data_IF_837795478965
#
_entry.id   IF_837795478965
#
_cell.length_a   1.000
_cell.length_b   1.000
_cell.length_c   1.000
_cell.angle_alpha   90.00
_cell.angle_beta   90.00
_cell.angle_gamma   90.00
#
_symmetry.space_group_name_H-M   'P 1'
#
loop_
_entity.id
_entity.type
_entity.pdbx_description
1 polymer ?
#
# COMPACT_ATOMS: atom_id res chain seq x y z
N UNK A 1 42.90 33.95 -56.20
CA UNK A 1 42.78 33.40 -57.06
C UNK A 1 42.75 32.03 -56.68
N UNK A 2 41.58 30.67 -56.99
CA UNK A 2 41.39 29.59 -57.06
C UNK A 2 41.29 28.72 -55.47
N UNK A 3 40.35 27.91 -55.28
CA UNK A 3 39.36 27.55 -55.53
C UNK A 3 39.49 26.05 -54.48
N UNK A 4 38.16 26.31 -54.21
CA UNK A 4 37.65 25.11 -53.52
C UNK A 4 37.38 23.86 -54.21
N UNK A 5 37.40 22.54 -53.44
CA UNK A 5 36.62 21.67 -52.69
C UNK A 5 37.43 19.93 -52.78
N UNK A 6 36.69 19.58 -51.87
CA UNK A 6 37.34 17.99 -51.47
C UNK A 6 36.03 16.87 -52.44
N UNK A 7 36.87 15.83 -52.50
CA UNK A 7 36.96 14.68 -52.60
C UNK A 7 36.00 13.91 -51.58
N UNK A 8 34.82 12.39 -52.73
CA UNK A 8 34.09 12.50 -51.47
C UNK A 8 34.00 10.51 -51.66
N UNK A 9 33.33 10.19 -50.89
CA UNK A 9 33.05 8.31 -50.98
C UNK A 9 33.75 7.52 -50.35
N UNK A 10 33.73 6.87 -49.34
CA UNK A 10 32.88 5.51 -48.94
C UNK A 10 32.34 5.33 -47.79
N UNK A 11 30.72 4.60 -48.18
CA UNK A 11 29.84 3.88 -47.41
C UNK A 11 30.44 2.44 -46.93
N UNK A 12 30.13 2.26 -45.98
CA UNK A 12 29.93 0.93 -44.82
C UNK A 12 29.08 1.14 -43.62
N UNK A 13 27.75 1.27 -43.78
CA UNK A 13 26.53 0.03 -43.21
C UNK A 13 27.24 -0.62 -41.97
N UNK A 14 26.48 -0.14 -41.18
CA UNK A 14 25.63 -0.49 -40.08
C UNK A 14 25.91 -1.87 -39.09
N UNK A 15 25.90 -1.89 -37.48
CA UNK A 15 24.15 -1.65 -36.93
C UNK A 15 24.50 -0.90 -36.09
N UNK A 16 23.79 -0.09 -35.32
CA UNK A 16 22.97 0.45 -34.39
C UNK A 16 22.47 -0.32 -33.11
N UNK A 17 23.22 -0.25 -32.10
CA UNK A 17 22.56 -0.93 -30.80
C UNK A 17 22.64 0.33 -30.06
N UNK A 18 21.47 1.58 -29.27
CA UNK A 18 21.37 1.93 -28.01
C UNK A 18 20.45 3.02 -28.55
N UNK A 19 19.21 2.92 -27.24
CA UNK A 19 18.10 3.22 -27.06
C UNK A 19 16.94 2.34 -27.15
N UNK A 20 16.44 1.74 -26.27
CA UNK A 20 14.93 1.70 -26.35
C UNK A 20 14.37 1.99 -24.32
N UNK A 21 14.35 3.55 -24.51
CA UNK A 21 13.38 3.45 -23.45
C UNK A 21 11.71 3.94 -23.79
N UNK A 22 10.90 3.45 -23.41
CA UNK A 22 9.80 3.85 -22.75
C UNK A 22 8.94 4.81 -24.12
N UNK A 23 7.88 3.84 -24.76
CA UNK A 23 6.74 4.95 -25.38
C UNK A 23 5.77 3.03 -26.28
N UNK A 24 4.63 3.24 -25.22
CA UNK A 24 3.27 2.54 -25.65
C UNK A 24 2.94 2.17 -24.24
N UNK A 25 1.55 3.21 -23.59
CA UNK A 25 0.23 3.27 -24.30
C UNK A 25 -0.55 3.93 -23.89
N UNK A 26 -0.76 5.00 -24.83
CA UNK A 26 -1.95 6.28 -24.84
C UNK A 26 -2.16 6.51 -26.04
N UNK A 27 -3.59 5.83 -26.74
CA UNK A 27 -4.56 6.15 -27.34
C UNK A 27 -5.35 5.44 -28.18
N UNK A 28 -6.33 5.39 -27.13
CA UNK A 28 -7.35 5.27 -27.61
C UNK A 28 -8.45 6.19 -26.40
N UNK A 29 -8.57 7.56 -26.51
CA UNK A 29 -9.85 8.50 -26.57
C UNK A 29 -9.47 9.78 -26.99
N UNK A 30 -10.35 9.97 -28.17
CA UNK A 30 -10.79 11.28 -28.60
C UNK A 30 -12.05 11.21 -28.30
N UNK A 31 -13.00 12.79 -28.42
CA UNK A 31 -14.20 12.80 -27.59
C UNK A 31 -14.96 13.95 -28.98
N UNK A 32 -16.20 13.27 -28.80
CA UNK A 32 -16.76 14.86 -29.58
C UNK A 32 -18.66 14.50 -28.64
N UNK A 33 -19.00 15.48 -27.65
CA UNK A 33 -19.42 16.76 -27.85
C UNK A 33 -20.58 16.62 -28.37
N UNK A 34 -21.94 16.26 -27.58
CA UNK A 34 -23.03 17.70 -26.92
C UNK A 34 -24.35 17.43 -27.69
N UNK A 35 -25.80 17.62 -26.98
CA UNK A 35 -25.85 18.45 -26.09
C UNK A 35 -26.88 18.20 -25.20
N UNK A 36 -27.52 18.27 -23.77
CA UNK A 36 -28.29 19.75 -23.44
C UNK A 36 -29.95 18.82 -23.75
N UNK A 37 -30.71 18.68 -22.53
CA UNK A 37 -31.48 19.30 -21.90
C UNK A 37 -32.15 18.02 -20.59
N UNK A 38 -32.74 18.56 -19.62
CA UNK A 38 -33.49 18.36 -18.59
C UNK A 38 -33.98 17.52 -17.54
N UNK A 39 -33.67 16.98 -16.42
CA UNK A 39 -34.62 17.08 -15.42
C UNK A 39 -35.35 16.52 -14.71
N UNK A 40 -34.55 16.44 -13.55
CA UNK A 40 -35.34 15.67 -12.43
C UNK A 40 -35.25 13.85 -11.63
N UNK A 41 -34.49 14.33 -10.51
CA UNK A 41 -34.47 13.29 -9.84
C UNK A 41 -36.56 12.40 -9.77
N UNK A 42 -36.20 11.44 -9.75
CA UNK A 42 -37.54 10.57 -8.98
C UNK A 42 -36.83 8.69 -9.02
N UNK A 43 -37.11 8.40 -7.77
CA UNK A 43 -36.68 6.96 -7.38
C UNK A 43 -37.98 6.43 -7.86
N UNK A 44 -37.59 5.19 -8.84
CA UNK A 44 -38.55 4.41 -8.84
C UNK A 44 -38.21 3.11 -8.90
N UNK A 45 -38.40 2.69 -7.42
CA UNK A 45 -38.12 1.13 -6.75
C UNK A 45 -39.73 0.49 -7.37
N UNK A 46 -39.94 0.48 -8.43
CA UNK A 46 -40.96 -0.57 -9.46
C UNK A 46 -40.00 -0.98 -10.59
N UNK A 47 -39.72 -1.93 -10.42
CA UNK A 47 -39.48 -2.43 -11.66
C UNK A 47 -40.39 -3.41 -12.18
N UNK A 48 -41.20 -3.06 -13.33
CA UNK A 48 -41.85 -3.97 -14.08
C UNK A 48 -42.73 -5.21 -13.68
N UNK A 49 -44.38 -5.06 -14.38
CA UNK A 49 -45.16 -6.40 -13.95
C UNK A 49 -44.21 -7.60 -14.87
N UNK A 50 -43.69 -8.21 -14.43
CA UNK A 50 -43.42 -9.91 -14.85
C UNK A 50 -44.62 -10.63 -14.88
N UNK A 51 -45.05 -10.41 -16.57
CA UNK A 51 -45.91 -11.88 -17.60
C UNK A 51 -45.61 -13.13 -16.80
N UNK A 52 -46.45 -13.56 -15.82
CA UNK A 52 -46.37 -15.14 -14.99
C UNK A 52 -46.79 -15.66 -16.65
N UNK A 53 -45.66 -16.19 -16.78
CA UNK A 53 -45.52 -17.67 -17.98
C UNK A 53 -46.96 -18.50 -17.65
N UNK A 54 -48.30 -17.94 -18.54
CA UNK A 54 -49.09 -18.85 -18.81
C UNK A 54 -48.59 -20.58 -18.82
N UNK A 55 -49.63 -21.31 -18.17
CA UNK A 55 -49.00 -22.48 -17.93
C UNK A 55 -48.14 -23.29 -18.98
N UNK A 56 -47.20 -23.78 -19.14
CA UNK A 56 -46.58 -24.97 -19.76
C UNK A 56 -47.42 -25.75 -19.16
N UNK A 57 -47.77 -26.81 -20.34
CA UNK A 57 -48.88 -27.93 -20.09
C UNK A 57 -48.14 -29.06 -19.33
N UNK A 58 -48.90 -29.54 -17.96
CA UNK A 58 -48.47 -30.08 -17.13
C UNK A 58 -47.45 -32.32 -17.74
N UNK A 59 -48.27 -32.19 -19.18
CA UNK A 59 -47.40 -32.90 -19.94
C UNK A 59 -46.14 -32.52 -20.90
N UNK A 60 -46.15 -31.52 -21.01
CA UNK A 60 -44.67 -30.84 -21.19
C UNK A 60 -43.47 -30.99 -20.50
N UNK A 61 -43.98 -31.05 -18.79
CA UNK A 61 -42.84 -30.52 -17.91
C UNK A 61 -42.23 -32.22 -17.69
N UNK A 62 -43.52 -33.48 -17.78
CA UNK A 62 -43.31 -34.69 -17.42
C UNK A 62 -42.33 -35.55 -18.32
N UNK A 63 -42.79 -34.51 -19.62
CA UNK A 63 -41.83 -35.40 -20.57
C UNK A 63 -40.35 -35.02 -20.83
N UNK A 64 -40.00 -33.75 -20.48
CA UNK A 64 -38.72 -32.95 -20.10
C UNK A 64 -38.18 -33.84 -19.06
N UNK A 65 -38.97 -34.27 -18.15
CA UNK A 65 -38.08 -34.71 -17.21
C UNK A 65 -37.90 -36.15 -16.90
N UNK A 66 -38.97 -37.14 -18.24
CA UNK A 66 -38.48 -38.62 -18.46
C UNK A 66 -37.58 -38.77 -19.57
N UNK A 67 -37.66 -37.74 -20.45
CA UNK A 67 -36.64 -37.78 -21.15
C UNK A 67 -34.90 -37.06 -20.47
N UNK A 68 -35.00 -36.92 -19.73
CA UNK A 68 -33.18 -36.50 -19.32
C UNK A 68 -33.73 -37.75 -17.85
N UNK A 69 -34.15 -38.89 -17.53
CA UNK A 69 -33.92 -39.89 -16.94
C UNK A 69 -33.50 -40.86 -17.59
N UNK A 70 -33.16 -41.25 -18.91
CA UNK A 70 -32.13 -42.45 -19.62
C UNK A 70 -30.94 -41.79 -19.88
N UNK A 71 -30.18 -41.75 -19.39
CA UNK A 71 -28.66 -41.75 -19.55
C UNK A 71 -27.99 -41.85 -18.29
N UNK A 72 -27.38 -43.41 -17.95
CA UNK A 72 -26.45 -43.03 -16.78
C UNK A 72 -26.85 -44.36 -15.67
N UNK A 73 -26.37 -45.52 -15.97
CA UNK A 73 -26.02 -46.51 -14.87
C UNK A 73 -25.44 -46.00 -13.89
N UNK A 74 -25.59 -46.52 -12.56
CA UNK A 74 -25.10 -47.04 -10.95
C UNK A 74 -23.78 -46.01 -11.24
N UNK A 75 -23.89 -45.03 -10.63
CA UNK A 75 -22.92 -44.71 -8.78
C UNK A 75 -23.14 -44.57 -7.80
N UNK A 76 -22.68 -44.78 -7.39
CA UNK A 76 -23.28 -45.09 -5.52
C UNK A 76 -23.66 -43.63 -4.47
N UNK A 77 -23.93 -43.15 -3.88
CA UNK A 77 -24.34 -42.32 -3.12
C UNK A 77 -23.22 -41.99 -2.13
N UNK A 78 -22.17 -40.81 -2.93
CA UNK A 78 -21.10 -40.45 -2.08
C UNK A 78 -22.07 -38.87 -1.44
N UNK A 79 -22.20 -39.08 -0.44
CA UNK A 79 -22.50 -37.54 0.60
C UNK A 79 -21.13 -36.75 0.09
N UNK A 80 -21.33 -36.09 -0.55
CA UNK A 80 -20.70 -34.79 -0.98
C UNK A 80 -21.57 -33.27 -1.18
N UNK A 81 -20.96 -32.66 -0.36
CA UNK A 81 -22.36 -31.07 -0.18
C UNK A 81 -22.25 -30.42 -1.48
N UNK A 82 -23.13 -30.69 -2.21
CA UNK A 82 -23.50 -29.81 -3.17
C UNK A 82 -24.08 -28.07 -3.11
N UNK A 83 -22.61 -27.62 -3.67
CA UNK A 83 -22.71 -26.40 -3.50
C UNK A 83 -23.32 -25.87 -4.53
N UNK A 84 -24.72 -24.78 -4.68
CA UNK A 84 -25.31 -24.35 -5.52
C UNK A 84 -24.68 -23.11 -5.46
N UNK A 85 -24.64 -22.85 -6.84
CA UNK A 85 -23.99 -21.36 -7.28
C UNK A 85 -25.02 -20.29 -6.87
N UNK A 86 -26.13 -20.17 -6.94
CA UNK A 86 -27.05 -19.33 -6.68
C UNK A 86 -28.65 -19.84 -5.59
N UNK A 87 -29.16 -18.68 -5.25
CA UNK A 87 -30.11 -19.39 -4.64
C UNK A 87 -31.65 -19.86 -5.10
N UNK A 88 -31.40 -19.20 -6.53
CA UNK A 88 -32.40 -19.75 -7.35
C UNK A 88 -32.49 -20.77 -8.16
N UNK A 89 -30.99 -21.29 -8.16
CA UNK A 89 -30.74 -22.86 -8.44
C UNK A 89 -30.76 -23.59 -7.43
N UNK A 90 -30.51 -23.59 -5.88
CA UNK A 90 -30.96 -24.21 -4.90
C UNK A 90 -32.70 -24.07 -4.87
N UNK A 91 -33.41 -23.13 -5.16
CA UNK A 91 -34.88 -23.12 -4.99
C UNK A 91 -35.39 -24.06 -6.22
N UNK A 92 -34.62 -23.98 -7.54
CA UNK A 92 -35.14 -25.13 -8.98
C UNK A 92 -34.66 -26.60 -8.53
N UNK A 93 -33.42 -26.67 -7.85
CA UNK A 93 -33.35 -28.05 -7.45
C UNK A 93 -34.13 -28.16 -6.53
N UNK A 94 -34.39 -27.77 -5.32
CA UNK A 94 -35.37 -28.23 -4.52
C UNK A 94 -36.45 -28.47 -4.67
N UNK A 95 -36.92 -27.84 -6.16
CA UNK A 95 -38.44 -28.11 -6.66
C UNK A 95 -38.29 -29.20 -7.56
N UNK A 96 -37.39 -29.47 -7.94
CA UNK A 96 -36.97 -30.34 -8.77
C UNK A 96 -36.75 -32.04 -8.29
N UNK A 97 -36.94 -31.91 -6.86
CA UNK A 97 -36.07 -33.03 -5.52
C UNK A 97 -37.00 -33.01 -4.58
N UNK A 98 -38.35 -32.28 -4.78
CA UNK A 98 -39.37 -32.84 -4.08
C UNK A 98 -40.54 -33.21 -4.75
N UNK A 99 -41.14 -34.15 -3.54
CA UNK A 99 -42.40 -35.07 -3.84
C UNK A 99 -43.59 -33.55 -4.87
N UNK A 100 -43.95 -34.10 -5.95
CA UNK A 100 -45.14 -33.24 -6.80
C UNK A 100 -46.31 -33.03 -6.32
N UNK A 101 -46.66 -34.44 -5.66
CA UNK A 101 -48.25 -34.31 -5.00
C UNK A 101 -48.08 -33.73 -3.52
N UNK A 102 -47.09 -33.80 -2.71
CA UNK A 102 -46.63 -33.04 -1.59
C UNK A 102 -46.47 -31.60 -2.07
N UNK A 103 -45.70 -30.83 -2.92
CA UNK A 103 -45.60 -30.03 -3.13
C UNK A 103 -47.18 -29.01 -3.29
N UNK A 104 -48.11 -29.66 -4.59
CA UNK A 104 -49.68 -29.61 -4.83
C UNK A 104 -50.31 -29.25 -3.34
N UNK A 105 -50.48 -30.35 -2.66
CA UNK A 105 -51.26 -30.49 -1.26
C UNK A 105 -50.45 -28.93 -0.47
N UNK A 106 -49.41 -28.52 -0.48
CA UNK A 106 -48.85 -27.44 0.07
C UNK A 106 -49.35 -26.08 -0.63
N UNK A 107 -49.45 -26.02 -1.56
CA UNK A 107 -49.64 -24.78 -2.50
C UNK A 107 -50.98 -24.84 -2.41
N UNK A 108 -51.94 -25.99 -2.32
CA UNK A 108 -53.54 -25.71 -1.87
C UNK A 108 -53.75 -24.56 -0.95
N UNK A 109 -52.77 -25.76 0.63
CA UNK A 109 -52.88 -25.33 1.67
C UNK A 109 -52.96 -23.74 1.78
N UNK A 110 -51.45 -23.36 0.95
CA UNK A 110 -51.49 -21.63 1.04
C UNK A 110 -52.57 -20.77 0.23
N UNK A 111 -53.45 -21.73 -0.99
CA UNK A 111 -53.92 -20.20 -1.70
C UNK A 111 -55.27 -20.43 -0.63
N UNK A 112 -55.53 -21.63 0.09
CA UNK A 112 -57.02 -21.62 1.16
C UNK A 112 -56.86 -20.42 2.43
N UNK A 113 -55.43 -20.04 2.78
CA UNK A 113 -55.41 -19.17 3.35
C UNK A 113 -55.78 -17.64 3.19
N UNK A 114 -56.02 -16.78 4.37
CA UNK A 114 -56.81 -15.52 4.24
C UNK A 114 -55.25 -14.26 3.80
N UNK A 115 -55.51 -13.30 3.22
CA UNK A 115 -54.66 -12.37 2.53
C UNK A 115 -54.05 -11.97 4.06
N UNK A 116 -55.01 -11.97 5.04
CA UNK A 116 -54.19 -11.45 6.17
C UNK A 116 -53.13 -12.44 6.74
N UNK A 117 -53.59 -13.48 6.76
CA UNK A 117 -52.69 -14.57 7.50
C UNK A 117 -51.47 -15.02 6.34
N UNK A 118 -51.53 -14.58 5.03
CA UNK A 118 -50.19 -14.51 4.04
C UNK A 118 -49.31 -13.81 4.39
N UNK A 119 -49.91 -12.11 4.64
CA UNK A 119 -49.31 -11.40 4.72
C UNK A 119 -48.60 -11.17 6.60
N UNK A 120 -49.13 -11.67 6.99
CA UNK A 120 -48.59 -12.36 8.76
C UNK A 120 -47.27 -13.44 8.51
N UNK A 121 -47.59 -14.18 7.46
CA UNK A 121 -46.28 -14.67 7.21
C UNK A 121 -45.15 -14.30 6.31
N UNK A 122 -45.57 -13.47 5.47
CA UNK A 122 -44.18 -12.79 4.88
C UNK A 122 -43.66 -11.90 5.70
N UNK A 123 -44.48 -11.15 6.77
CA UNK A 123 -43.51 -10.45 7.79
C UNK A 123 -42.87 -11.40 8.73
N UNK A 124 -42.97 -12.41 9.62
CA UNK A 124 -42.66 -13.19 10.24
C UNK A 124 -41.38 -13.71 9.26
N UNK A 125 -41.62 -14.43 8.07
CA UNK A 125 -40.59 -14.69 7.13
C UNK A 125 -39.66 -13.81 7.02
N UNK A 126 -39.66 -12.24 7.03
CA UNK A 126 -38.62 -11.41 6.69
C UNK A 126 -38.60 -10.50 7.77
N UNK A 127 -39.15 -10.63 9.22
CA UNK A 127 -38.89 -11.14 9.94
C UNK A 127 -37.47 -11.66 10.65
N UNK A 128 -37.24 -13.42 10.55
CA UNK A 128 -36.71 -14.31 10.17
C UNK A 128 -35.18 -13.75 9.76
N UNK A 129 -35.56 -13.28 8.41
CA UNK A 129 -34.68 -13.03 7.55
C UNK A 129 -33.49 -12.02 7.97
N UNK A 130 -33.74 -11.13 8.64
CA UNK A 130 -33.46 -10.00 9.42
C UNK A 130 -32.84 -10.46 10.36
N UNK A 131 -33.40 -11.37 11.45
CA UNK A 131 -32.51 -12.09 12.43
C UNK A 131 -31.28 -12.99 11.91
N UNK A 132 -31.29 -13.69 10.99
CA UNK A 132 -30.65 -14.61 10.13
C UNK A 132 -29.42 -14.19 9.77
N UNK A 133 -29.44 -12.43 9.38
CA UNK A 133 -28.66 -11.35 8.29
C UNK A 133 -27.63 -11.45 8.84
N UNK A 134 -26.59 -11.64 8.26
CA UNK A 134 -25.24 -11.66 8.77
C UNK A 134 -24.87 -10.18 8.36
N UNK A 135 -24.25 -9.35 9.57
CA UNK A 135 -24.07 -7.74 9.23
C UNK A 135 -23.09 -7.79 7.99
N UNK A 136 -23.48 -6.67 7.21
CA UNK A 136 -22.22 -6.51 6.65
C UNK A 136 -21.37 -5.89 6.39
N UNK A 137 -20.01 -5.47 6.31
CA UNK A 137 -18.95 -5.04 6.66
C UNK A 137 -18.98 -3.47 7.25
N UNK A 138 -19.56 -2.62 6.33
CA UNK A 138 -20.26 -0.99 6.42
C UNK A 138 -20.81 -1.33 7.70
N UNK A 139 -21.72 -2.35 7.51
CA UNK A 139 -23.25 -2.18 9.55
C UNK A 139 -21.78 -2.41 10.16
N UNK A 140 -20.77 -2.84 10.28
CA UNK A 140 -20.02 -3.32 11.32
C UNK A 140 -19.38 -2.22 11.19
N UNK A 141 -18.93 -1.40 10.16
CA UNK A 141 -17.92 -0.16 10.84
C UNK A 141 -18.83 0.93 11.19
N UNK A 142 -20.15 0.85 11.08
CA UNK A 142 -20.83 1.82 11.24
C UNK A 142 -20.89 1.53 12.94
N UNK A 143 -21.16 0.46 13.60
CA UNK A 143 -21.43 -0.15 14.74
C UNK A 143 -20.13 0.42 15.88
N UNK A 144 -18.74 0.34 14.82
CA UNK A 144 -17.23 0.56 15.77
C UNK A 144 -17.34 1.86 15.55
N UNK A 145 -17.78 2.77 14.52
CA UNK A 145 -17.56 3.95 14.18
C UNK A 145 -18.49 4.71 15.66
N UNK A 146 -19.74 4.43 15.85
CA UNK A 146 -20.62 4.58 16.65
C UNK A 146 -19.88 4.47 17.84
N UNK A 147 -19.26 3.56 18.85
CA UNK A 147 -18.86 3.04 19.59
C UNK A 147 -17.48 4.01 19.95
N UNK A 148 -16.74 4.62 18.79
CA UNK A 148 -15.85 5.43 19.10
C UNK A 148 -16.08 6.62 19.36
N UNK A 149 -17.49 7.13 19.09
CA UNK A 149 -18.33 8.22 19.31
C UNK A 149 -19.03 8.51 20.42
N UNK A 150 -19.11 7.54 20.60
CA UNK A 150 -19.89 7.27 22.58
C UNK A 150 -18.89 8.29 23.40
N UNK A 151 -19.05 9.18 23.99
CA UNK A 151 -17.90 9.60 24.90
C UNK A 151 -18.32 8.78 26.06
N UNK A 152 -19.23 7.93 26.44
CA UNK A 152 -19.58 6.98 27.87
C UNK A 152 -18.89 5.49 27.65
N UNK A 153 -18.52 5.19 26.44
CA UNK A 153 -18.30 3.80 25.82
C UNK A 153 -16.89 3.66 26.85
N UNK A 154 -17.04 2.33 27.68
CA UNK A 154 -15.43 1.85 28.79
C UNK A 154 -14.46 1.84 27.18
N UNK A 155 -13.25 1.83 28.18
CA UNK A 155 -11.88 1.60 27.90
C UNK A 155 -12.01 0.30 27.05
N UNK A 156 -12.54 -0.66 27.02
CA UNK A 156 -12.28 -1.89 26.32
C UNK A 156 -12.94 -1.91 25.20
N UNK A 157 -14.45 -1.25 25.18
CA UNK A 157 -15.58 -1.29 24.21
C UNK A 157 -14.30 -0.40 23.25
N UNK A 158 -14.01 1.10 23.55
CA UNK A 158 -12.97 1.86 22.12
C UNK A 158 -12.16 0.67 22.16
N UNK A 159 -11.34 0.20 22.85
CA UNK A 159 -10.05 -0.73 22.36
C UNK A 159 -10.75 -1.49 21.04
N UNK A 160 -11.87 -2.31 21.90
CA UNK A 160 -12.64 -3.59 20.63
C UNK A 160 -13.25 -3.07 19.10
N UNK A 161 -13.82 -2.30 19.64
CA UNK A 161 -14.34 -0.96 17.98
C UNK A 161 -13.01 -0.49 17.29
N UNK A 162 -11.67 -0.10 17.88
CA UNK A 162 -10.42 0.40 17.11
C UNK A 162 -9.99 -1.36 16.25
N UNK A 163 -10.18 -2.38 17.10
CA UNK A 163 -9.33 -3.81 16.54
C UNK A 163 -10.90 -4.25 15.59
N UNK A 164 -11.80 -3.94 15.78
CA UNK A 164 -13.09 -4.40 14.71
C UNK A 164 -12.96 -3.44 13.21
N UNK A 165 -12.34 -1.85 13.57
CA UNK A 165 -12.02 -1.22 12.56
C UNK A 165 -10.98 -1.61 12.06
N UNK A 166 -9.94 -2.19 12.65
CA UNK A 166 -8.33 -2.25 11.88
C UNK A 166 -8.59 -3.41 10.72
N UNK A 167 -10.06 -4.53 11.12
CA UNK A 167 -9.36 -5.70 10.44
C UNK A 167 -10.55 -5.24 9.34
N UNK A 168 -11.83 -4.33 9.60
CA UNK A 168 -12.47 -3.92 8.40
C UNK A 168 -12.07 -3.24 7.29
N UNK A 169 -11.04 -2.07 8.01
CA UNK A 169 -10.23 -1.68 6.78
C UNK A 169 -9.00 -2.17 5.84
N UNK A 170 -8.72 -3.50 6.18
CA UNK A 170 -8.21 -4.15 5.09
C UNK A 170 -8.47 -3.79 3.76
N UNK A 171 -9.70 -4.54 3.57
CA UNK A 171 -10.33 -4.50 1.76
C UNK A 171 -10.38 -2.76 1.73
N UNK A 172 -9.76 -2.76 0.26
CA UNK A 172 -9.50 -1.33 -0.38
C UNK A 172 -11.13 -1.03 -0.04
N UNK A 173 -12.10 -1.15 -0.47
CA UNK A 173 -13.25 -0.99 -0.57
C UNK A 173 -13.77 -0.03 0.95
N UNK A 174 -13.75 -0.88 1.73
CA UNK A 174 -13.99 -0.79 2.82
C UNK A 174 -12.92 0.58 3.29
N UNK A 175 -12.13 0.91 3.22
CA UNK A 175 -11.31 1.93 3.46
C UNK A 175 -11.43 3.28 2.95
N UNK A 176 -11.99 2.69 1.70
CA UNK A 176 -12.67 3.96 0.60
C UNK A 176 -14.27 4.39 1.39
N UNK A 177 -14.68 3.80 1.63
CA UNK A 177 -16.03 3.69 2.36
C UNK A 177 -15.76 4.42 4.04
N UNK A 178 -14.68 4.33 4.70
CA UNK A 178 -14.85 4.63 5.97
C UNK A 178 -14.67 6.30 6.10
N UNK A 179 -14.37 7.08 5.50
CA UNK A 179 -14.50 8.85 4.94
C UNK A 179 -16.19 8.84 5.28
N UNK A 180 -16.41 7.93 3.86
CA UNK A 180 -18.29 8.42 4.15
C UNK A 180 -19.33 8.34 5.03
N UNK A 181 -18.51 7.11 5.28
CA UNK A 181 -19.16 6.39 6.72
C UNK A 181 -18.96 7.17 8.46
N UNK A 182 -18.10 8.22 8.06
CA UNK A 182 -17.92 9.30 9.29
C UNK A 182 -17.17 9.06 10.07
N UNK A 183 -16.30 8.02 9.97
CA UNK A 183 -14.73 7.24 10.73
C UNK A 183 -13.95 7.48 10.85
N UNK A 184 -13.30 8.86 9.84
CA UNK A 184 -12.07 9.41 9.84
C UNK A 184 -11.94 9.90 11.28
N UNK A 185 -12.89 10.82 11.48
CA UNK A 185 -12.26 12.23 12.30
C UNK A 185 -12.73 11.39 13.82
N UNK A 186 -13.44 10.85 14.40
CA UNK A 186 -13.51 9.90 15.66
C UNK A 186 -11.99 8.94 15.23
N UNK A 187 -11.77 8.22 14.66
CA UNK A 187 -9.93 8.08 14.62
C UNK A 187 -8.98 9.19 15.17
N UNK A 188 -9.42 9.75 13.88
CA UNK A 188 -7.85 10.85 14.08
C UNK A 188 -8.03 11.44 15.53
N UNK A 189 -9.29 12.18 16.38
CA UNK A 189 -9.43 12.17 17.54
C UNK A 189 -8.96 11.53 18.67
N UNK A 190 -8.94 9.59 18.69
CA UNK A 190 -8.52 8.87 19.28
C UNK A 190 -6.66 9.28 19.08
N UNK A 191 -6.41 9.49 18.23
CA UNK A 191 -4.13 9.89 18.50
C UNK A 191 -4.39 11.21 19.39
N UNK A 192 -5.34 11.59 20.24
CA UNK A 192 -4.77 12.56 21.94
C UNK A 192 -5.64 11.22 22.46
N UNK A 193 -6.01 10.23 22.59
CA UNK A 193 -6.61 10.18 23.74
C UNK A 193 -5.53 9.73 24.78
N UNK A 194 -5.63 9.56 26.43
CA UNK A 194 -5.01 9.28 27.16
C UNK A 194 -4.50 8.31 27.41
N UNK A 195 -5.16 7.01 26.91
CA UNK A 195 -4.44 5.65 27.09
C UNK A 195 -3.78 5.51 25.94
N UNK A 196 -2.27 4.90 25.98
CA UNK A 196 -1.37 4.74 24.82
C UNK A 196 -1.70 3.59 23.77
N UNK A 197 -2.62 2.89 24.04
CA UNK A 197 -2.68 1.50 23.15
C UNK A 197 -3.78 2.02 22.49
N UNK A 198 -4.63 2.57 23.33
CA UNK A 198 -5.62 3.59 21.99
C UNK A 198 -5.12 4.59 20.62
N UNK A 199 -4.19 5.05 21.59
CA UNK A 199 -3.54 6.13 20.04
C UNK A 199 -2.67 5.30 19.19
N UNK A 200 -1.66 4.35 19.90
CA UNK A 200 -1.28 3.11 18.82
C UNK A 200 -1.97 2.25 18.11
N UNK A 201 -3.24 1.71 18.24
CA UNK A 201 -4.45 1.00 17.22
C UNK A 201 -4.73 2.10 16.41
N UNK A 202 -5.20 3.10 16.48
CA UNK A 202 -5.98 4.16 15.99
C UNK A 202 -4.70 5.09 14.51
N UNK A 203 -3.64 4.82 15.23
CA UNK A 203 -2.77 5.12 14.26
C UNK A 203 -2.09 3.90 13.44
N UNK A 204 -2.42 2.71 13.94
CA UNK A 204 -2.45 1.35 13.41
C UNK A 204 -3.48 1.35 12.24
N UNK A 205 -4.82 1.96 12.94
CA UNK A 205 -5.72 2.03 12.06
C UNK A 205 -5.45 2.92 10.56
N UNK A 206 -5.42 4.38 10.41
CA UNK A 206 -5.41 4.90 10.17
C UNK A 206 -4.10 4.14 8.82
N UNK A 207 -2.96 4.28 9.17
CA UNK A 207 -1.67 4.28 8.52
C UNK A 207 -2.42 2.60 7.52
N UNK A 208 -2.80 1.63 8.28
CA UNK A 208 -3.95 0.26 7.06
C UNK A 208 -4.66 1.04 6.35
N UNK A 209 -5.43 1.56 6.58
CA UNK A 209 -6.59 2.08 5.67
C UNK A 209 -5.73 2.89 4.05
N UNK A 210 -5.16 3.71 4.53
CA UNK A 210 -4.09 4.51 3.79
C UNK A 210 -3.10 3.95 2.67
N UNK A 211 -3.08 2.52 3.37
CA UNK A 211 -1.97 2.32 2.59
C UNK A 211 -1.67 1.73 1.15
N UNK A 212 -0.98 2.34 0.38
CA UNK A 212 -1.19 2.56 -0.96
C UNK A 212 -2.30 2.91 -1.79
N UNK A 213 -2.88 4.06 -0.93
CA UNK A 213 -4.09 4.00 -1.05
C UNK A 213 -4.43 5.57 -0.96
N UNK A 214 -4.99 6.52 -2.49
CA UNK A 214 -4.31 7.94 -2.48
C UNK A 214 -5.85 8.84 -2.04
N UNK A 215 -6.53 7.79 -2.23
CA UNK A 215 -8.06 8.52 -1.73
C UNK A 215 -8.00 8.56 -0.40
N UNK A 216 -8.25 7.63 0.34
CA UNK A 216 -7.73 7.83 2.24
C UNK A 216 -6.66 8.55 2.30
N UNK A 217 -5.44 8.14 2.17
CA UNK A 217 -4.28 9.51 2.39
C UNK A 217 -4.52 10.39 2.49
N UNK A 218 -5.37 11.12 1.06
CA UNK A 218 -5.45 12.74 0.87
C UNK A 218 -6.56 13.24 2.33
N UNK A 219 -7.63 12.27 2.15
CA UNK A 219 -8.68 12.44 3.19
C UNK A 219 -8.29 12.36 4.99
N UNK A 220 -7.19 11.65 5.11
CA UNK A 220 -6.47 11.83 6.68
C UNK A 220 -5.53 13.22 6.75
N UNK A 221 -4.52 13.37 5.79
CA UNK A 221 -4.34 14.47 5.07
C UNK A 221 -4.52 15.92 5.92
N UNK A 222 -6.31 16.12 5.33
CA UNK A 222 -7.06 17.26 5.20
C UNK A 222 -7.16 17.17 6.47
N UNK A 223 -7.64 16.39 7.34
CA UNK A 223 -8.51 16.91 8.55
C UNK A 223 -7.02 17.28 9.82
N UNK A 224 -5.47 17.14 8.88
CA UNK A 224 -4.23 17.41 9.83
C UNK A 224 -3.58 16.18 10.62
N UNK A 225 -4.14 14.77 10.58
CA UNK A 225 -3.32 13.87 11.38
C UNK A 225 -2.24 13.82 11.47
N UNK A 226 -1.80 14.51 10.26
CA UNK A 226 0.23 14.02 10.26
C UNK A 226 0.56 14.96 11.42
N UNK A 227 0.57 16.43 11.83
CA UNK A 227 0.65 16.88 12.60
C UNK A 227 0.76 15.77 14.02
N UNK A 228 0.10 15.25 14.21
CA UNK A 228 -0.32 14.70 15.50
C UNK A 228 0.22 13.12 15.57
N UNK A 229 0.53 12.39 14.41
CA UNK A 229 1.34 11.18 14.42
C UNK A 229 2.34 11.65 14.16
N UNK A 230 3.33 12.93 13.81
CA UNK A 230 4.59 13.36 14.13
C UNK A 230 4.88 13.59 15.57
N UNK A 231 3.68 14.18 16.57
CA UNK A 231 4.35 14.17 17.49
C UNK A 231 4.40 12.51 18.61
N UNK A 232 3.45 12.37 17.85
CA UNK A 232 3.27 10.37 18.31
C UNK A 232 4.70 9.70 18.02
N UNK A 233 5.46 10.02 16.89
CA UNK A 233 6.80 9.49 17.20
C UNK A 233 7.74 9.86 17.93
N UNK A 234 7.68 11.32 18.88
CA UNK A 234 8.54 11.32 19.92
C UNK A 234 8.06 10.70 21.36
N UNK A 235 6.62 9.71 21.35
CA UNK A 235 6.62 9.20 22.28
C UNK A 235 7.45 7.90 22.86
N UNK A 236 7.47 8.38 24.32
CA UNK A 236 8.66 7.05 25.13
C UNK A 236 8.37 5.67 24.77
N UNK A 237 7.01 5.27 24.26
CA UNK A 237 6.61 4.05 23.88
C UNK A 237 7.27 3.59 22.40
N UNK A 238 7.97 2.56 22.33
CA UNK A 238 8.51 1.47 21.33
C UNK A 238 7.29 1.81 19.86
N UNK A 239 6.57 1.01 20.91
CA UNK A 239 5.34 0.76 20.59
C UNK A 239 4.36 2.00 19.58
N UNK A 240 4.01 2.88 20.65
CA UNK A 240 3.48 4.22 19.85
C UNK A 240 4.17 4.62 19.11
N UNK A 241 5.70 4.96 18.60
CA UNK A 241 6.47 5.71 17.92
C UNK A 241 6.50 4.87 16.45
N UNK A 242 6.32 3.48 16.91
CA UNK A 242 6.66 2.02 15.46
C UNK A 242 5.49 2.62 15.03
N UNK A 243 4.53 2.45 15.11
CA UNK A 243 2.62 2.74 14.46
C UNK A 243 2.70 3.87 14.26
N UNK A 244 2.92 4.93 14.91
CA UNK A 244 2.88 6.68 13.75
C UNK A 244 3.61 6.20 12.91
N UNK A 245 5.04 5.65 13.14
CA UNK A 245 6.00 5.86 11.60
C UNK A 245 5.84 4.92 10.53
N UNK A 246 4.52 3.91 10.80
CA UNK A 246 3.85 3.22 10.28
C UNK A 246 2.89 3.90 9.52
N UNK A 247 1.96 4.66 10.32
CA UNK A 247 0.72 5.70 9.43
C UNK A 247 1.63 7.05 8.60
N UNK A 248 2.76 7.58 9.29
CA UNK A 248 3.32 8.38 8.12
C UNK A 248 3.77 7.98 7.25
N UNK A 249 4.65 6.74 6.94
CA UNK A 249 5.04 5.79 5.92
C UNK A 249 3.79 5.70 5.04
N UNK A 250 2.87 5.18 5.43
CA UNK A 250 1.57 4.96 4.55
C UNK A 250 1.15 6.17 3.54
N UNK A 251 0.85 7.46 4.85
CA UNK A 251 0.47 8.78 4.06
C UNK A 251 1.34 9.70 3.12
N UNK A 252 2.31 9.44 3.36
CA UNK A 252 3.41 9.58 2.46
C UNK A 252 3.61 9.33 1.22
N UNK A 253 4.11 8.13 1.09
CA UNK A 253 4.68 7.13 -0.02
C UNK A 253 3.12 7.61 -0.90
N UNK A 254 3.84 7.65 -1.82
CA UNK A 254 3.75 8.24 -3.20
C UNK A 254 2.28 8.84 -3.09
N UNK A 255 2.65 10.07 -2.35
CA UNK A 255 1.79 10.86 -1.99
C UNK A 255 2.47 12.55 -2.28
N UNK A 256 2.60 13.15 -2.97
CA UNK A 256 3.65 14.51 -3.56
C UNK A 256 3.21 15.20 -1.67
N UNK A 257 1.87 15.63 -1.80
CA UNK A 257 1.08 16.61 -0.85
C UNK A 257 1.50 15.78 0.59
N UNK A 258 1.35 14.74 0.92
CA UNK A 258 1.63 14.07 2.06
C UNK A 258 3.66 14.33 2.38
N UNK A 259 4.45 14.21 1.34
CA UNK A 259 5.84 14.30 1.58
C UNK A 259 5.44 16.17 1.91
N UNK A 260 5.82 16.74 0.88
CA UNK A 260 5.43 18.37 1.53
C UNK A 260 5.09 18.75 2.81
N UNK A 261 3.76 17.88 3.36
CA UNK A 261 3.58 18.37 4.56
C UNK A 261 4.47 17.53 5.54
N UNK A 262 4.75 16.92 5.52
CA UNK A 262 6.03 16.18 6.47
C UNK A 262 7.24 16.83 6.79
N UNK A 263 7.69 17.65 5.23
CA UNK A 263 9.02 18.37 5.42
C UNK A 263 8.40 19.22 6.01
N UNK A 264 6.89 19.76 5.93
CA UNK A 264 6.99 21.40 6.64
C UNK A 264 6.60 20.81 8.48
N UNK A 265 5.79 19.75 9.28
CA UNK A 265 6.27 19.40 10.30
C UNK A 265 7.38 18.76 10.85
N UNK A 266 8.30 19.38 10.29
CA UNK A 266 10.05 18.58 10.90
C UNK A 266 10.20 17.14 11.41
N UNK A 267 9.14 16.40 10.42
CA UNK A 267 9.40 15.05 10.20
C UNK A 267 11.30 14.38 10.04
N UNK A 268 11.91 15.15 9.99
CA UNK A 268 12.96 14.32 10.12
C UNK A 268 13.45 14.93 11.63
N UNK A 269 13.44 15.87 12.18
CA UNK A 269 13.61 15.65 13.73
C UNK A 269 13.03 14.37 14.54
N UNK A 270 11.79 13.83 13.88
CA UNK A 270 11.28 13.10 14.50
C UNK A 270 11.82 11.85 14.41
N UNK A 271 12.25 11.21 12.90
CA UNK A 271 12.91 10.32 12.59
C UNK A 271 14.83 10.28 13.39
N UNK A 272 14.85 11.37 13.51
CA UNK A 272 16.11 11.49 14.25
C UNK A 272 15.93 11.00 15.74
N UNK A 273 15.03 11.93 16.16
CA UNK A 273 14.65 11.02 17.47
C UNK A 273 14.52 9.83 18.11
N UNK A 274 13.61 9.33 16.73
CA UNK A 274 13.16 7.52 16.75
C UNK A 274 15.14 6.95 16.60
N UNK A 275 15.57 7.23 16.10
CA UNK A 275 17.16 6.91 15.79
C UNK A 275 17.42 6.63 16.88
N UNK A 276 17.91 7.90 17.37
CA UNK A 276 18.72 8.17 18.95
C UNK A 276 17.63 7.16 20.28
N UNK A 277 16.38 7.19 20.12
CA UNK A 277 15.66 6.38 20.95
C UNK A 277 15.90 4.78 20.95
N UNK A 278 15.72 4.48 19.56
CA UNK A 278 15.58 3.40 19.48
C UNK A 278 16.83 2.37 18.72
N UNK A 279 17.72 2.40 20.23
CA UNK A 279 19.12 2.02 19.56
C UNK A 279 19.14 0.80 19.68
N UNK A 280 18.49 -0.12 19.88
CA UNK A 280 17.82 -1.37 20.20
C UNK A 280 17.50 -2.38 19.64
N UNK A 281 16.15 -1.05 18.98
CA UNK A 281 15.37 -1.88 18.24
C UNK A 281 15.88 -2.01 16.57
N UNK A 282 16.08 -3.05 15.73
CA UNK A 282 16.66 -3.28 14.34
C UNK A 282 15.71 -3.13 13.76
N UNK A 283 14.59 -3.28 13.97
CA UNK A 283 13.41 -3.26 13.19
C UNK A 283 13.00 -1.84 13.18
N UNK A 284 12.81 -1.70 14.22
CA UNK A 284 12.27 0.61 13.86
C UNK A 284 13.73 1.19 13.00
N UNK A 285 14.61 0.84 13.56
CA UNK A 285 16.05 1.59 13.30
C UNK A 285 15.59 1.39 11.39
N UNK A 286 15.44 0.00 10.79
CA UNK A 286 15.59 -0.09 9.39
C UNK A 286 13.90 0.56 8.77
N UNK A 287 13.07 0.53 9.58
CA UNK A 287 11.80 1.70 9.25
C UNK A 287 12.00 2.89 9.17
N UNK A 288 12.57 3.48 9.62
CA UNK A 288 13.25 4.60 9.50
C UNK A 288 14.34 5.28 8.82
N UNK A 289 15.05 4.32 8.60
CA UNK A 289 16.40 4.14 7.44
C UNK A 289 15.57 4.14 6.11
N UNK A 290 14.64 3.21 5.94
CA UNK A 290 14.05 2.94 4.66
C UNK A 290 13.05 3.68 4.07
N UNK A 291 12.27 4.60 5.20
CA UNK A 291 11.44 6.16 4.94
C UNK A 291 12.47 7.15 4.65
N UNK A 292 13.82 7.12 5.15
CA UNK A 292 14.83 8.65 5.11
C UNK A 292 14.87 8.27 3.62
N UNK A 293 15.43 7.42 3.44
CA UNK A 293 15.88 6.63 1.60
C UNK A 293 14.87 6.90 0.76
N UNK A 294 13.47 7.03 0.98
CA UNK A 294 12.64 7.48 0.12
C UNK A 294 12.22 8.54 -0.08
N UNK A 295 12.20 9.09 0.88
CA UNK A 295 11.66 10.73 1.53
C UNK A 295 13.02 11.27 0.76
N UNK A 296 14.44 10.98 0.55
CA UNK A 296 15.23 11.64 -0.07
C UNK A 296 15.51 11.68 -1.96
N UNK A 297 14.91 10.17 -1.86
CA UNK A 297 15.00 9.79 -3.63
C UNK A 297 13.69 10.40 -4.05
N UNK A 298 12.64 10.98 -3.44
CA UNK A 298 11.60 11.60 -4.25
C UNK A 298 12.23 13.54 -3.91
N UNK A 299 13.19 13.65 -3.26
CA UNK A 299 13.66 15.28 -2.93
C UNK A 299 14.41 15.09 -4.73
N UNK A 300 15.16 14.05 -4.85
CA UNK A 300 16.06 14.28 -6.03
C UNK A 300 15.27 14.28 -7.80
N UNK A 301 13.80 13.04 -7.63
CA UNK A 301 13.10 13.00 -8.62
C UNK A 301 12.08 14.46 -8.65
N UNK A 302 12.43 15.25 -7.48
CA UNK A 302 11.33 16.39 -7.68
C UNK A 302 12.37 17.87 -8.06
N UNK A 303 13.53 17.56 -8.52
CA UNK A 303 14.66 18.36 -8.54
C UNK A 303 15.35 19.06 -7.70
N UNK A 304 15.29 19.04 -6.42
CA UNK A 304 15.88 20.15 -5.23
C UNK A 304 17.02 19.40 -4.98
N UNK A 305 17.52 20.45 -5.16
CA UNK A 305 19.16 20.25 -4.57
C UNK A 305 19.74 20.38 -3.24
N UNK A 306 18.80 20.75 -2.70
CA UNK A 306 19.59 20.55 -0.80
C UNK A 306 18.37 20.44 -0.27
N UNK A 307 18.35 19.89 0.62
CA UNK A 307 17.74 19.34 1.96
C UNK A 307 17.57 19.76 3.43
N UNK A 308 17.07 20.02 3.98
CA UNK A 308 17.29 21.13 5.22
C UNK A 308 17.51 20.02 6.41
N UNK A 309 17.16 18.54 5.91
CA UNK A 309 18.03 17.84 6.73
C UNK A 309 18.73 17.48 6.62
N UNK A 310 19.66 17.52 5.69
CA UNK A 310 21.30 17.54 6.00
C UNK A 310 21.68 18.06 6.54
N UNK A 311 21.23 19.64 7.22
CA UNK A 311 22.40 20.50 8.19
C UNK A 311 22.84 19.44 9.19
N UNK A 312 21.68 18.15 10.20
CA UNK A 312 22.19 17.58 10.89
C UNK A 312 23.47 16.30 10.96
N UNK A 313 24.71 16.79 11.17
CA UNK A 313 25.92 15.68 11.02
C UNK A 313 25.42 14.52 12.03
N UNK A 314 25.29 14.54 13.07
CA UNK A 314 24.87 13.56 13.68
C UNK A 314 23.82 12.29 13.04
N UNK A 315 22.46 13.17 12.43
CA UNK A 315 21.81 11.82 12.14
C UNK A 315 22.57 11.10 10.82
N UNK A 316 23.13 11.74 9.88
CA UNK A 316 23.65 11.36 8.82
C UNK A 316 25.25 10.39 9.39
N UNK A 317 25.41 10.66 10.37
CA UNK A 317 26.65 9.81 11.28
C UNK A 317 26.42 8.46 11.75
N UNK A 318 25.07 8.76 12.37
CA UNK A 318 23.93 7.39 12.82
C UNK A 318 24.03 6.42 11.29
N UNK A 319 23.58 7.54 10.65
CA UNK A 319 22.89 6.56 9.38
C UNK A 319 24.12 5.83 8.67
N UNK A 320 25.29 6.48 8.67
CA UNK A 320 26.59 5.85 8.34
C UNK A 320 27.24 4.33 9.29
N UNK A 321 26.80 4.75 10.38
CA UNK A 321 27.70 3.66 11.64
C UNK A 321 26.61 2.44 11.42
N UNK A 322 25.00 2.59 11.02
CA UNK A 322 24.29 1.49 10.61
C UNK A 322 25.04 0.90 9.20
N UNK A 323 25.50 0.86 8.41
CA UNK A 323 26.11 -0.15 7.67
C UNK A 323 26.98 -0.84 7.99
N UNK A 324 27.48 -0.66 9.32
CA UNK A 324 28.51 -1.84 10.30
C UNK A 324 27.81 -2.35 10.86
N UNK A 325 25.94 -1.93 11.08
CA UNK A 325 25.32 -3.22 11.86
C UNK A 325 25.87 -4.67 11.75
N UNK A 326 24.75 -5.58 12.17
CA UNK A 326 25.02 -6.49 11.90
C UNK A 326 23.96 -6.94 10.89
N UNK A 327 23.14 -6.54 10.81
CA UNK A 327 21.73 -6.56 10.15
C UNK A 327 21.75 -6.50 8.66
N UNK A 328 22.01 -7.43 7.62
CA UNK A 328 22.05 -7.25 6.33
C UNK A 328 21.02 -6.20 5.73
N UNK A 329 20.13 -6.56 5.73
CA UNK A 329 18.38 -5.42 5.58
C UNK A 329 18.90 -4.25 6.29
N UNK A 330 19.31 -3.79 7.51
CA UNK A 330 19.57 -2.69 8.06
C UNK A 330 20.76 -2.38 7.24
N UNK A 331 21.69 -2.82 6.84
CA UNK A 331 22.82 -2.48 6.20
C UNK A 331 22.17 -2.02 4.61
N UNK A 332 21.66 -3.16 3.99
CA UNK A 332 21.00 -2.23 2.56
C UNK A 332 20.29 -0.96 2.93
N UNK A 333 19.10 -1.03 3.88
CA UNK A 333 18.63 0.11 4.04
C UNK A 333 19.47 1.15 4.11
N UNK A 334 20.63 1.05 5.28
CA UNK A 334 21.53 2.29 5.31
C UNK A 334 22.25 2.71 4.59
N UNK A 335 22.65 1.96 2.83
CA UNK A 335 23.19 2.22 1.93
C UNK A 335 22.74 3.11 1.00
N UNK A 336 21.07 2.52 1.00
CA UNK A 336 19.89 3.53 0.34
C UNK A 336 20.02 4.96 0.61
N UNK A 337 19.83 4.90 1.66
CA UNK A 337 19.62 6.29 2.65
C UNK A 337 21.05 7.13 1.79
N UNK A 338 22.07 6.55 2.14
CA UNK A 338 23.37 7.28 2.12
C UNK A 338 23.64 7.91 0.74
N UNK A 339 23.44 6.86 -0.17
CA UNK A 339 23.07 6.79 -1.67
C UNK A 339 22.61 8.26 -2.12
N UNK A 340 21.22 7.95 -1.96
CA UNK A 340 20.32 9.32 -1.59
C UNK A 340 20.60 10.54 -1.39
N UNK A 341 21.18 10.38 -0.02
CA UNK A 341 21.82 11.68 1.01
C UNK A 341 22.90 12.07 0.12
N UNK A 342 24.03 11.14 -0.19
CA UNK A 342 25.29 11.95 -1.16
C UNK A 342 24.69 12.99 -2.76
N UNK A 343 23.78 12.30 -3.32
CA UNK A 343 23.16 13.05 -4.15
C UNK A 343 22.50 14.47 -3.90
N UNK A 344 21.69 14.47 -2.83
CA UNK A 344 21.70 15.57 -2.15
C UNK A 344 22.37 16.76 -1.13
N UNK A 345 23.68 15.93 -1.20
CA UNK A 345 24.74 17.02 -0.76
C UNK A 345 25.67 17.72 -1.71
N UNK A 346 25.64 18.86 -1.21
CA UNK A 346 26.51 19.55 -2.15
C UNK A 346 27.93 19.35 -2.16
N UNK A 347 28.78 19.56 -3.58
CA UNK A 347 30.08 18.93 -3.42
C UNK A 347 31.13 20.06 -2.77
N UNK A 348 30.78 20.72 -1.55
CA UNK A 348 31.42 20.98 -0.82
C UNK A 348 32.25 20.56 0.49
N UNK A 349 33.12 20.82 0.85
CA UNK A 349 34.04 20.36 1.97
C UNK A 349 33.05 19.40 3.51
N UNK A 350 32.37 20.91 3.48
CA UNK A 350 31.00 20.40 4.93
C UNK A 350 30.54 19.32 4.89
N UNK A 351 29.79 19.34 3.15
CA UNK A 351 29.08 18.28 3.26
C UNK A 351 29.43 16.96 3.38
N UNK A 352 30.54 17.04 2.61
CA UNK A 352 31.62 15.58 2.89
C UNK A 352 31.77 15.24 3.80
N UNK A 353 32.25 16.05 4.89
CA UNK A 353 32.78 16.06 6.12
C UNK A 353 31.33 15.28 6.88
N UNK A 354 30.35 15.44 6.57
CA UNK A 354 29.23 14.68 7.32
C UNK A 354 28.81 13.04 7.09
N UNK A 355 29.65 12.53 5.90
CA UNK A 355 30.34 11.36 6.03
C UNK A 355 31.04 10.49 6.44
N UNK A 356 31.56 11.06 7.40
CA UNK A 356 33.05 10.98 7.87
C UNK A 356 32.76 9.61 8.40
N UNK A 357 33.92 8.49 8.41
CA UNK A 357 33.82 7.14 8.28
C UNK A 357 32.45 6.41 7.67
N UNK A 358 32.68 7.11 6.48
CA UNK A 358 31.38 6.23 5.32
C UNK A 358 32.88 5.08 4.89
N UNK A 359 34.15 5.59 4.45
CA UNK A 359 34.82 5.04 3.95
C UNK A 359 35.25 3.42 4.67
N UNK A 360 35.41 3.37 6.05
CA UNK A 360 35.39 2.57 7.28
C UNK A 360 34.46 1.81 7.29
N UNK A 361 33.46 1.93 7.15
CA UNK A 361 32.17 1.22 7.42
C UNK A 361 31.99 0.67 5.86
N UNK A 362 32.40 1.30 4.30
CA UNK A 362 31.88 0.69 3.47
C UNK A 362 32.88 -0.75 3.45
N UNK A 363 34.33 -0.45 3.89
CA UNK A 363 35.27 -1.70 3.70
C UNK A 363 35.16 -2.78 5.05
N UNK A 364 34.85 -2.48 6.06
CA UNK A 364 34.18 -3.03 6.85
C UNK A 364 33.00 -4.44 6.00
N UNK A 365 31.72 -3.36 5.38
CA UNK A 365 30.63 -4.71 4.93
C UNK A 365 31.44 -5.32 3.57
N UNK A 366 32.32 -4.53 2.97
CA UNK A 366 32.91 -5.66 1.83
C UNK A 366 33.71 -6.90 2.62
N UNK A 367 34.40 -6.83 3.61
CA UNK A 367 34.85 -8.00 4.33
C UNK A 367 33.81 -8.92 4.81
N UNK A 368 32.71 -7.91 5.41
CA UNK A 368 31.52 -8.82 5.85
C UNK A 368 31.01 -9.83 4.63
N UNK A 369 30.49 -9.29 3.30
CA UNK A 369 29.92 -9.93 2.20
C UNK A 369 30.98 -10.76 1.66
N UNK A 370 32.08 -11.03 1.96
CA UNK A 370 32.61 -12.01 1.20
C UNK A 370 33.32 -13.12 1.94
N UNK A 371 32.87 -12.70 3.37
CA UNK A 371 32.32 -14.23 4.25
C UNK A 371 31.19 -14.35 3.75
N UNK A 372 29.96 -13.57 3.62
CA UNK A 372 28.48 -13.93 3.42
C UNK A 372 28.57 -14.61 2.26
N UNK A 373 29.65 -14.32 1.09
CA UNK A 373 28.93 -15.33 -0.60
C UNK A 373 30.09 -16.26 -0.07
N UNK A 374 30.56 -17.11 1.10
CA UNK A 374 30.83 -18.20 0.74
C UNK A 374 29.50 -19.24 1.07
N UNK A 375 28.27 -18.61 1.92
CA UNK A 375 26.89 -19.25 2.49
C UNK A 375 26.13 -19.45 1.23
N UNK A 376 25.96 -20.77 0.55
CA UNK A 376 24.55 -20.71 -0.09
C UNK A 376 23.69 -20.21 0.08
N UNK A 377 23.62 -19.87 0.74
CA UNK A 377 21.60 -19.86 0.96
C UNK A 377 21.85 -18.32 1.16
N UNK A 378 22.42 -17.28 1.35
CA UNK A 378 22.65 -16.07 1.56
C UNK A 378 23.51 -15.02 0.65
N UNK A 379 23.75 -16.06 -0.71
CA UNK A 379 24.76 -15.70 -1.66
C UNK A 379 23.95 -14.53 -2.25
N UNK A 380 23.27 -15.08 -2.97
CA UNK A 380 22.13 -14.29 -4.20
C UNK A 380 22.01 -12.51 -3.39
N UNK A 381 21.35 -12.39 -2.15
CA UNK A 381 21.32 -11.08 -1.56
C UNK A 381 22.60 -10.56 -1.17
N UNK A 382 23.57 -11.19 -0.71
CA UNK A 382 24.63 -10.62 -0.49
C UNK A 382 25.84 -10.36 -1.91
N UNK A 383 25.36 -10.43 -2.77
CA UNK A 383 26.05 -9.97 -4.36
C UNK A 383 24.96 -8.80 -4.40
N UNK A 384 23.75 -8.46 -4.40
CA UNK A 384 22.98 -7.16 -4.31
C UNK A 384 23.13 -6.43 -3.65
N UNK A 385 23.45 -6.80 -2.66
CA UNK A 385 24.48 -5.64 -1.47
C UNK A 385 25.26 -4.67 -1.81
N UNK A 386 26.61 -6.55 -2.24
CA UNK A 386 28.02 -5.55 -2.72
C UNK A 386 27.70 -4.89 -3.96
N UNK A 387 26.77 -5.40 -5.03
CA UNK A 387 26.45 -3.94 -5.50
C UNK A 387 25.93 -2.89 -5.59
N UNK A 388 25.59 -2.51 -4.60
CA UNK A 388 24.90 -1.24 -3.73
C UNK A 388 26.25 -0.80 -2.89
N UNK A 389 27.37 -1.42 -2.30
CA UNK A 389 28.03 -1.05 -1.61
C UNK A 389 29.05 -0.30 -2.63
N UNK A 390 29.48 -0.98 -3.90
CA UNK A 390 30.47 -0.31 -4.61
C UNK A 390 29.98 0.52 -5.21
N UNK A 391 28.67 0.80 -5.65
CA UNK A 391 27.66 2.07 -5.93
C UNK A 391 27.99 3.58 -4.78
N UNK A 392 27.61 3.14 -3.76
CA UNK A 392 28.45 4.45 -2.60
C UNK A 392 29.35 4.63 -3.08
N UNK A 393 30.51 3.80 -2.96
CA UNK A 393 31.70 3.89 -3.22
C UNK A 393 32.08 4.78 -4.00
N UNK A 394 31.97 4.52 -4.94
CA UNK A 394 32.12 5.07 -6.35
C UNK A 394 31.67 6.48 -6.09
N UNK A 395 30.54 6.79 -6.07
CA UNK A 395 29.92 7.88 -5.89
C UNK A 395 30.28 8.58 -4.88
N UNK A 396 30.55 8.48 -3.85
CA UNK A 396 31.63 9.20 -2.80
C UNK A 396 33.29 9.52 -3.20
N UNK A 397 33.54 8.78 -3.75
CA UNK A 397 35.06 9.08 -4.53
C UNK A 397 34.70 10.22 -6.05
N UNK A 398 33.69 9.71 -6.89
CA UNK A 398 33.41 11.08 -7.61
C UNK A 398 33.68 12.52 -6.53
N UNK A 399 32.50 12.57 -5.80
CA UNK A 399 32.27 13.65 -5.19
C UNK A 399 33.46 13.89 -4.43
N UNK A 400 34.52 13.05 -4.23
CA UNK A 400 35.75 13.49 -3.34
C UNK A 400 36.89 14.05 -4.15
N UNK A 401 36.98 13.58 -5.16
CA UNK A 401 37.57 13.56 -6.56
C UNK A 401 37.39 15.10 -7.51
N UNK A 402 36.55 14.94 -7.81
CA UNK A 402 35.77 16.54 -8.43
C UNK A 402 35.92 17.36 -7.79
N UNK A 403 36.66 17.67 -6.63
CA UNK A 403 37.40 19.05 -6.25
C UNK A 403 38.43 19.34 -7.40
N UNK A 404 38.07 20.67 -7.60
CA UNK A 404 39.45 21.61 -8.70
C UNK A 404 40.57 21.74 -7.97
N UNK A 405 41.29 20.83 -7.59
CA UNK A 405 43.11 21.06 -6.99
C UNK A 405 43.91 21.78 -7.56
N UNK A 406 43.38 23.18 -7.39
CA UNK A 406 44.58 24.12 -8.05
C UNK A 406 45.68 23.66 -7.44
N UNK A 407 46.27 22.25 -6.66
CA UNK A 407 46.97 22.11 -5.98
C UNK A 407 47.58 21.13 -6.73
N UNK A 408 47.33 20.10 -7.40
CA UNK A 408 46.93 18.79 -8.51
C UNK A 408 47.65 18.63 -9.48
N UNK A 409 48.48 20.31 -10.31
CA UNK A 409 48.96 20.39 -11.68
C UNK A 409 50.22 19.59 -11.15
N UNK A 410 51.33 19.59 -9.75
CA UNK A 410 52.40 19.22 -9.76
C UNK A 410 52.49 18.05 -9.31
N UNK A 411 51.75 17.02 -8.28
CA UNK A 411 52.04 16.00 -7.74
C UNK A 411 51.63 14.82 -8.78
N UNK A 412 50.90 15.11 -10.16
CA UNK A 412 50.53 13.67 -11.02
C UNK A 412 51.76 13.71 -12.11
N UNK A 413 52.36 14.92 -12.15
CA UNK A 413 53.73 14.40 -12.91
C UNK A 413 54.82 13.29 -12.48
N UNK A 414 54.55 13.35 -11.00
CA UNK A 414 56.13 12.85 -10.55
C UNK A 414 55.55 11.58 -10.01
N UNK A 415 54.53 11.06 -9.55
CA UNK A 415 53.94 9.54 -9.42
C UNK A 415 53.83 8.73 -10.74
N UNK A 416 53.73 9.35 -12.42
CA UNK A 416 53.81 8.29 -13.00
C UNK A 416 54.96 8.23 -13.70
N UNK A 417 56.24 8.43 -13.27
CA UNK A 417 57.53 8.45 -13.94
C UNK A 417 57.83 7.66 -12.78
N UNK A 418 58.02 7.05 -12.00
CA UNK A 418 58.47 5.91 -11.78
C UNK A 418 58.04 4.18 -11.50
N UNK A 419 57.05 4.32 -12.63
CA UNK A 419 57.16 2.88 -12.87
C UNK A 419 57.08 2.76 -14.39
N UNK A 420 57.99 3.27 -15.01
CA UNK A 420 58.81 2.92 -16.34
C UNK A 420 60.30 3.53 -16.06
N UNK A 421 60.84 2.79 -15.86
CA UNK A 421 62.62 3.94 -15.68
C UNK A 421 63.62 2.40 -14.94
#
# INVERSE_FOLDING_TARGET
MAGAQPQQRRRCRFPALLASVFATVLLLFSPAAGAVEKGANRSSLLGQPRQWATGKDEGEILAEAEARGRGGEDSEAGEQGREFESLDGMLQWAIGNSDPDKLREKAEEIESLSADELLKRQLEIKELMEKLRMPSDAELMKIAIADLNNSSASLEDRKRALQELFVLVEPIDNANDLEKLGGLIPLIQELNNADEGIRTTSAWVLGKASQNNALVQNQILRYGALERLVKMGYSSSEAEAAKALYAISSLIRDNEHGQVLFLSENGYAMLQHILSTASNSVRLQRKVVSLLAYVADFQLSAGKSHAPFLSNHHFIRSVVHMISAPDLDLQEKALLAVRSLLQLTSDDAAGLHMFSGLDDSLEALRMQLNELTSNVDRREYALEVEVLRKEVQIMFQQKFNERPSQANLLCFQKLWCFVWC
#
